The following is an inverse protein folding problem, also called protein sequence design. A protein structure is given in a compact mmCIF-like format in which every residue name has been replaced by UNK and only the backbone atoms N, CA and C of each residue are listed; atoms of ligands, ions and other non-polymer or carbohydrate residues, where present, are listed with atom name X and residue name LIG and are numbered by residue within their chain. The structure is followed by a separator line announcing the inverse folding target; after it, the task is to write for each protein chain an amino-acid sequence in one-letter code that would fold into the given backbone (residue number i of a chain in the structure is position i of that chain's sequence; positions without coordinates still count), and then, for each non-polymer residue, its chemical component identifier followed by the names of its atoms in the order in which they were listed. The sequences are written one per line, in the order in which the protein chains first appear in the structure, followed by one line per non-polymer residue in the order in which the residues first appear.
data_IF_795775156444
#
_entry.id   IF_795775156444
#
_cell.length_a   1.000
_cell.length_b   1.000
_cell.length_c   1.000
_cell.angle_alpha   90.00
_cell.angle_beta   90.00
_cell.angle_gamma   90.00
#
_symmetry.space_group_name_H-M   'P 1'
#
loop_
_entity.id
_entity.type
_entity.pdbx_description
1 polymer ?
#
# COMPACT_ATOMS: atom_id res chain seq x y z
N UNK A 1 -0.53 -57.70 15.11
CA UNK A 1 -0.53 -56.95 13.78
C UNK A 1 -2.41 -55.98 13.72
N UNK A 2 -2.89 -56.47 14.54
CA UNK A 2 -4.40 -55.40 14.25
C UNK A 2 -4.27 -54.30 14.78
N UNK A 3 -3.51 -54.22 16.23
CA UNK A 3 -3.38 -53.47 17.02
C UNK A 3 -2.01 -52.46 16.83
N UNK A 4 -1.28 -52.52 15.65
CA UNK A 4 -0.39 -51.43 15.40
C UNK A 4 -0.85 -50.92 13.96
N UNK A 5 -1.79 -51.61 13.03
CA UNK A 5 -2.64 -50.99 12.13
C UNK A 5 -3.43 -49.99 12.75
N UNK A 6 -4.50 -49.98 14.22
CA UNK A 6 -5.19 -49.28 14.30
C UNK A 6 -4.38 -47.40 14.66
N UNK A 7 -3.26 -47.67 15.38
CA UNK A 7 -2.11 -47.28 16.22
C UNK A 7 -1.76 -46.18 14.76
N UNK A 8 -1.64 -46.74 13.88
CA UNK A 8 -1.10 -45.95 12.58
C UNK A 8 -1.80 -45.29 11.53
N UNK A 9 -3.54 -45.49 11.79
CA UNK A 9 -4.71 -44.73 11.24
C UNK A 9 -5.26 -43.61 12.55
N UNK A 10 -4.48 -43.54 13.39
CA UNK A 10 -5.19 -42.42 14.54
C UNK A 10 -4.12 -41.53 14.51
N UNK A 11 -3.43 -42.02 14.63
CA UNK A 11 -1.91 -40.81 13.98
C UNK A 11 -1.66 -39.99 12.97
N UNK A 12 -2.37 -40.80 11.76
CA UNK A 12 -2.37 -40.21 10.78
C UNK A 12 -3.70 -38.90 10.18
N UNK A 13 -4.92 -39.71 10.81
CA UNK A 13 -5.85 -39.06 11.29
C UNK A 13 -5.75 -37.59 12.32
N UNK A 14 -4.65 -37.56 13.06
CA UNK A 14 -4.56 -36.52 14.14
C UNK A 14 -3.26 -35.93 13.41
N UNK A 15 -2.51 -36.15 12.18
CA UNK A 15 -2.00 -35.16 11.79
C UNK A 15 -2.43 -34.23 10.56
N UNK A 16 -3.63 -34.82 10.35
CA UNK A 16 -5.02 -34.08 9.37
C UNK A 16 -5.41 -32.80 9.70
N UNK A 17 -5.68 -33.01 11.45
CA UNK A 17 -6.22 -32.04 11.94
C UNK A 17 -5.40 -30.37 12.07
N UNK A 18 -4.31 -30.41 11.86
CA UNK A 18 -3.48 -29.44 11.58
C UNK A 18 -2.61 -28.64 11.18
N UNK A 19 -3.23 -29.21 9.99
CA UNK A 19 -3.28 -28.11 8.76
C UNK A 19 -3.67 -27.00 9.17
N UNK A 20 -2.39 -26.15 9.34
CA UNK A 20 -2.88 -24.96 9.98
C UNK A 20 -3.18 -23.93 9.01
N UNK A 21 -4.19 -23.56 8.43
CA UNK A 21 -4.98 -22.59 8.44
C UNK A 21 -4.71 -21.44 7.18
N UNK A 22 -3.73 -21.18 6.56
CA UNK A 22 -2.65 -20.30 6.12
C UNK A 22 -3.82 -18.97 5.25
N UNK A 23 -2.99 -17.88 5.71
CA UNK A 23 -3.32 -16.95 5.60
C UNK A 23 -3.58 -16.71 3.75
N UNK A 24 -2.92 -17.79 2.98
CA UNK A 24 -3.09 -17.04 1.81
C UNK A 24 -3.87 -17.83 0.77
N UNK A 25 -4.70 -19.16 1.51
CA UNK A 25 -5.05 -19.70 0.51
C UNK A 25 -6.62 -20.14 1.80
N UNK A 26 -6.16 -20.02 2.81
CA UNK A 26 -7.87 -19.81 3.52
C UNK A 26 -8.47 -18.72 3.63
N UNK A 27 -9.26 -17.92 2.84
CA UNK A 27 -9.88 -16.77 3.24
C UNK A 27 -11.78 -17.46 4.18
N UNK A 28 -11.47 -16.32 4.57
CA UNK A 28 -12.75 -15.44 4.66
C UNK A 28 -13.77 -14.59 4.46
N UNK A 29 -14.69 -15.56 3.54
CA UNK A 29 -15.67 -14.32 2.36
C UNK A 29 -16.83 -14.14 2.98
N UNK A 30 -17.05 -12.62 2.91
CA UNK A 30 -18.17 -11.95 3.08
C UNK A 30 -19.03 -11.88 2.12
N UNK A 31 -20.30 -11.91 1.96
CA UNK A 31 -21.33 -12.16 0.62
C UNK A 31 -21.56 -10.55 1.17
N UNK A 32 -21.61 -9.57 1.77
CA UNK A 32 -22.11 -8.31 2.29
C UNK A 32 -20.44 -7.20 1.18
N UNK A 33 -21.22 -6.57 0.49
CA UNK A 33 -20.33 -5.13 -0.06
C UNK A 33 -19.71 -4.15 0.91
N UNK A 34 -18.76 -3.97 0.36
CA UNK A 34 -18.75 -2.48 1.27
C UNK A 34 -18.20 -1.51 -0.08
N UNK A 35 -19.34 -0.81 -1.05
CA UNK A 35 -19.11 -0.37 -2.12
C UNK A 35 -18.12 1.23 -1.37
N UNK A 36 -18.14 1.76 -0.69
CA UNK A 36 -17.56 3.26 -0.06
C UNK A 36 -16.23 3.19 0.11
N UNK A 37 -15.93 2.06 0.27
CA UNK A 37 -14.54 1.46 0.39
C UNK A 37 -13.50 2.02 -0.46
N UNK A 38 -12.43 2.33 -0.98
CA UNK A 38 -11.79 2.67 -1.97
C UNK A 38 -10.05 2.43 -1.27
N UNK A 39 -9.56 1.40 -1.61
CA UNK A 39 -8.10 1.61 -1.40
C UNK A 39 -6.83 1.56 -2.85
N UNK A 40 -5.74 1.93 -2.48
CA UNK A 40 -4.65 2.02 -2.84
C UNK A 40 -3.45 1.09 -2.50
N UNK A 41 -3.34 0.05 -3.52
CA UNK A 41 -2.00 -0.86 -2.27
C UNK A 41 -1.14 -0.72 -3.39
N UNK A 42 0.21 -0.35 -2.70
CA UNK A 42 1.60 -0.35 -3.87
C UNK A 42 2.55 -1.38 -2.55
N UNK A 43 2.81 -2.39 -4.03
CA UNK A 43 3.94 -3.25 -3.78
C UNK A 43 5.19 -3.79 -4.08
N UNK A 44 6.47 -2.88 -3.79
CA UNK A 44 7.52 -2.44 -4.36
C UNK A 44 8.68 -3.38 -3.93
N UNK A 45 8.76 -5.00 -4.67
CA UNK A 45 9.64 -5.57 -4.58
C UNK A 45 11.32 -5.41 -4.90
N UNK A 46 11.10 -5.57 -6.56
CA UNK A 46 11.93 -5.20 -7.46
C UNK A 46 12.35 -4.26 -7.56
N UNK A 47 13.44 -3.45 -6.77
CA UNK A 47 14.08 -2.02 -7.12
C UNK A 47 15.03 -2.11 -8.11
N UNK A 48 15.29 -0.92 -9.06
CA UNK A 48 16.36 -0.61 -9.85
C UNK A 48 17.73 -0.56 -9.50
N UNK A 49 17.76 -0.09 -8.16
CA UNK A 49 19.24 0.58 -7.68
C UNK A 49 19.10 -0.01 -5.89
N UNK A 50 18.22 -0.72 -5.96
CA UNK A 50 18.17 -1.23 -4.31
C UNK A 50 18.44 -2.66 -4.52
N UNK A 51 18.51 -3.33 -3.09
CA UNK A 51 18.23 -4.56 -2.94
C UNK A 51 16.82 -4.50 -3.22
N UNK A 52 16.35 -5.74 -3.60
CA UNK A 52 14.86 -6.54 -3.60
C UNK A 52 14.37 -6.64 -1.62
N UNK A 53 13.16 -5.78 -1.70
CA UNK A 53 12.20 -6.25 -0.64
C UNK A 53 11.30 -7.19 -0.40
N UNK A 54 11.91 -8.86 -0.03
CA UNK A 54 11.44 -10.08 -0.14
C UNK A 54 9.71 -9.92 -0.02
N UNK A 55 8.75 -10.64 -0.65
CA UNK A 55 7.48 -11.36 -0.52
C UNK A 55 6.45 -9.39 -0.83
N UNK A 56 6.91 -8.87 -0.70
CA UNK A 56 6.39 -7.35 -0.97
C UNK A 56 5.16 -7.58 -2.25
N UNK A 57 5.57 -8.41 -2.95
CA UNK A 57 4.50 -8.09 -3.82
C UNK A 57 3.40 -9.38 -3.74
N UNK A 58 3.84 -10.29 -2.89
CA UNK A 58 2.62 -11.00 -2.30
C UNK A 58 2.18 -10.83 -0.67
N UNK A 59 2.39 -9.68 -0.54
CA UNK A 59 1.84 -8.96 0.69
C UNK A 59 0.87 -8.12 0.50
N UNK A 60 0.97 -7.36 -0.72
CA UNK A 60 -0.07 -6.51 -1.22
C UNK A 60 -1.00 -7.48 -2.45
N UNK A 61 -0.60 -8.39 -2.99
CA UNK A 61 -1.86 -9.24 -3.66
C UNK A 61 -2.52 -10.18 -2.29
N UNK A 62 -2.05 -10.38 -1.46
CA UNK A 62 -2.74 -11.02 -0.38
C UNK A 62 -3.43 -10.09 0.25
N UNK A 63 -3.11 -9.11 0.45
CA UNK A 63 -3.86 -8.11 0.93
C UNK A 63 -5.18 -7.67 0.28
N UNK A 64 -4.95 -7.34 -1.27
CA UNK A 64 -5.59 -6.89 -1.92
C UNK A 64 -7.09 -8.21 -1.99
N UNK A 65 -6.95 -9.30 -1.94
CA UNK A 65 -7.66 -10.54 -1.40
C UNK A 65 -8.60 -10.44 -0.69
N UNK A 66 -7.72 -9.74 0.53
CA UNK A 66 -8.99 -9.66 1.83
C UNK A 66 -9.75 -8.43 1.89
N UNK A 67 -9.16 -7.80 0.93
CA UNK A 67 -9.81 -6.44 0.78
C UNK A 67 -11.49 -7.26 0.13
N UNK A 68 -11.09 -7.52 -1.26
CA UNK A 68 -12.24 -7.98 -1.62
C UNK A 68 -13.13 -9.00 -1.40
N UNK A 69 -12.47 -10.10 -1.00
CA UNK A 69 -13.21 -11.42 -0.11
C UNK A 69 -13.56 -11.38 1.47
N UNK A 70 -12.88 -10.81 2.07
CA UNK A 70 -13.03 -10.23 4.16
C UNK A 70 -13.50 -9.25 3.79
N UNK A 71 -13.40 -8.69 3.36
CA UNK A 71 -13.88 -6.72 3.71
C UNK A 71 -14.94 -6.55 2.91
N UNK A 72 -15.22 -7.22 1.26
CA UNK A 72 -16.13 -7.20 0.63
C UNK A 72 -15.92 -5.99 -0.17
N UNK A 73 -14.82 -5.33 -0.68
CA UNK A 73 -14.97 -4.18 -1.17
C UNK A 73 -14.95 -4.64 -3.11
N UNK A 74 -15.49 -3.49 -3.94
CA UNK A 74 -15.76 -4.19 -4.97
C UNK A 74 -13.89 -3.68 -5.71
N UNK A 75 -13.63 -4.88 -6.65
CA UNK A 75 -12.64 -4.75 -7.26
C UNK A 75 -12.21 -3.43 -7.73
N UNK A 76 -13.38 -2.84 -8.93
CA UNK A 76 -13.24 -1.68 -9.33
C UNK A 76 -13.25 -0.21 -8.41
N UNK A 77 -13.01 -0.45 -7.28
CA UNK A 77 -12.52 0.26 -6.08
C UNK A 77 -10.99 0.14 -5.47
N UNK A 78 -10.47 -0.68 -6.16
CA UNK A 78 -8.99 -0.85 -5.48
C UNK A 78 -7.88 -0.99 -6.53
N UNK A 79 -6.54 -0.15 -6.43
CA UNK A 79 -6.18 0.29 -7.45
C UNK A 79 -4.51 -0.60 -6.69
N UNK A 80 -4.60 -1.82 -7.38
CA UNK A 80 -3.39 -2.31 -6.88
C UNK A 80 -2.09 -2.32 -7.56
N UNK A 81 -0.90 -1.38 -7.39
CA UNK A 81 0.64 -1.15 -8.46
C UNK A 81 1.18 -2.01 -7.67
N UNK A 82 2.00 -3.06 -8.82
CA UNK A 82 3.60 -3.78 -8.59
C UNK A 82 4.53 -3.22 -8.60
N UNK A 83 5.47 -3.20 -8.13
CA UNK A 83 6.37 -2.52 -8.67
C UNK A 83 6.73 -1.21 -8.92
N UNK A 84 5.83 0.10 -8.13
CA UNK A 84 5.58 1.21 -8.80
C UNK A 84 6.81 2.21 -8.66
N UNK A 85 6.59 2.90 -9.65
CA UNK A 85 7.32 4.69 -9.84
C UNK A 85 6.75 5.29 -8.97
N UNK A 86 7.81 6.44 -8.47
CA UNK A 86 7.28 7.72 -8.14
C UNK A 86 6.56 8.13 -9.11
N UNK A 87 5.97 8.16 -10.10
CA UNK A 87 4.88 9.01 -10.81
C UNK A 87 3.41 7.90 -10.72
N UNK A 88 3.78 6.34 -11.05
CA UNK A 88 2.56 5.43 -10.21
C UNK A 88 1.94 5.70 -9.05
N UNK A 89 2.37 5.85 -8.29
CA UNK A 89 2.49 6.42 -6.65
C UNK A 89 1.75 7.32 -6.69
N UNK A 90 2.09 8.66 -7.26
CA UNK A 90 1.36 9.79 -7.38
C UNK A 90 -0.02 9.93 -7.99
N UNK A 91 -0.17 9.07 -8.99
CA UNK A 91 -0.78 8.67 -9.71
C UNK A 91 -1.94 8.16 -9.44
N UNK A 92 -2.07 6.83 -8.64
CA UNK A 92 -3.13 6.46 -7.74
C UNK A 92 -3.20 6.80 -6.78
N UNK A 93 -2.64 7.80 -5.92
CA UNK A 93 -2.81 8.62 -4.68
C UNK A 93 -4.15 9.92 -5.28
N UNK A 94 -3.41 10.28 -5.97
CA UNK A 94 -4.42 11.22 -6.80
C UNK A 94 -5.50 10.75 -7.31
N UNK A 95 -5.69 9.54 -7.90
CA UNK A 95 -6.95 8.95 -8.07
C UNK A 95 -7.76 8.84 -6.82
N UNK A 96 -7.28 8.42 -6.08
CA UNK A 96 -7.84 8.15 -4.64
C UNK A 96 -8.27 9.48 -4.07
N UNK A 97 -7.71 10.62 -4.10
CA UNK A 97 -7.81 11.74 -3.62
C UNK A 97 -9.46 12.35 -4.49
N UNK A 98 -9.68 12.26 -5.51
CA UNK A 98 -10.47 12.52 -6.85
C UNK A 98 -12.08 11.84 -6.15
N UNK A 99 -11.85 10.32 -6.25
CA UNK A 99 -13.14 9.50 -5.91
C UNK A 99 -13.20 10.27 -4.26
N UNK A 100 -12.08 9.68 -3.51
CA UNK A 100 -13.18 11.11 -2.09
C UNK A 100 -13.22 11.72 -2.16
N UNK A 101 -12.81 12.92 -2.81
CA UNK A 101 -13.30 14.00 -3.44
C UNK A 101 -15.15 14.07 -3.61
N UNK A 102 -15.03 13.43 -4.32
CA UNK A 102 -16.45 13.55 -4.98
C UNK A 102 -17.99 12.41 -4.06
N UNK A 103 -16.70 11.71 -3.27
CA UNK A 103 -18.03 10.94 -2.13
C UNK A 103 -17.89 11.54 -1.12
N UNK A 104 -17.11 12.30 -0.60
CA UNK A 104 -17.31 12.87 0.35
C UNK A 104 -17.32 11.88 1.91
N UNK A 105 -17.40 12.28 2.97
CA UNK A 105 -17.91 11.52 4.61
C UNK A 105 -18.87 9.90 3.87
N UNK A 106 -19.05 9.62 2.45
CA UNK A 106 -19.22 8.73 2.54
C UNK A 106 -18.27 7.45 2.20
N UNK A 107 -17.53 8.15 2.04
CA UNK A 107 -16.07 7.51 1.40
C UNK A 107 -14.89 7.29 2.63
N UNK A 108 -14.77 5.70 2.68
CA UNK A 108 -13.73 5.10 3.46
C UNK A 108 -12.62 4.97 2.51
N UNK A 109 -11.06 5.22 3.08
CA UNK A 109 -10.11 5.32 2.49
C UNK A 109 -9.14 4.03 2.93
N UNK A 110 -8.72 3.78 2.25
CA UNK A 110 -7.25 2.37 2.43
C UNK A 110 -5.54 2.79 1.71
N UNK A 111 -4.73 2.98 2.74
CA UNK A 111 -3.88 2.88 1.60
C UNK A 111 -2.48 1.78 2.39
N UNK A 112 -2.26 0.82 1.69
CA UNK A 112 -1.32 -0.61 1.89
C UNK A 112 0.11 0.38 0.99
N UNK A 113 1.24 0.46 2.00
CA UNK A 113 2.69 0.11 1.14
C UNK A 113 2.92 -0.63 1.57
N UNK A 114 4.03 -2.09 1.07
CA UNK A 114 5.01 -2.78 1.72
C UNK A 114 5.96 -2.59 0.63
N UNK A 115 7.25 -2.11 0.97
CA UNK A 115 8.50 -2.10 -0.04
C UNK A 115 9.59 -1.49 1.36
N UNK A 116 10.75 -0.25 0.63
CA UNK A 116 11.46 0.49 1.16
C UNK A 116 11.04 1.70 2.02
N UNK A 117 11.82 1.23 3.20
CA UNK A 117 11.51 3.15 3.37
C UNK A 117 12.93 3.47 3.64
N UNK A 118 13.06 4.67 3.64
CA UNK A 118 14.22 5.79 3.37
C UNK A 118 14.06 6.86 4.62
N UNK A 119 15.02 6.91 5.42
CA UNK A 119 15.67 8.54 6.46
C UNK A 119 16.05 9.27 5.29
N UNK A 120 15.67 10.65 5.67
CA UNK A 120 16.58 11.70 4.70
C UNK A 120 17.62 12.22 6.50
N UNK A 121 18.96 11.66 6.01
CA UNK A 121 19.80 12.27 6.85
C UNK A 121 19.85 13.43 7.88
N UNK A 122 19.29 14.58 7.54
CA UNK A 122 19.68 15.69 7.57
C UNK A 122 18.09 16.46 8.61
N UNK A 123 17.20 16.04 7.59
CA UNK A 123 15.76 16.49 8.05
C UNK A 123 15.19 15.32 9.30
N UNK A 124 16.15 14.21 9.03
CA UNK A 124 15.37 12.69 9.63
C UNK A 124 13.95 12.94 9.66
N UNK A 125 13.78 13.10 8.42
CA UNK A 125 12.16 13.24 7.67
C UNK A 125 11.90 11.39 6.87
N UNK A 126 10.85 10.82 6.85
CA UNK A 126 10.63 9.59 6.35
C UNK A 126 10.39 9.70 4.89
N UNK A 127 10.83 8.88 4.01
CA UNK A 127 9.77 8.30 2.21
C UNK A 127 10.09 7.49 2.75
N UNK A 128 9.11 7.03 1.61
CA UNK A 128 8.68 5.74 0.67
C UNK A 128 9.42 5.80 -0.53
N UNK A 129 10.39 4.86 -0.44
CA UNK A 129 11.11 4.38 -2.01
C UNK A 129 10.39 3.64 -2.94
N UNK A 130 10.15 4.07 -4.37
CA UNK A 130 9.39 4.07 -5.30
C UNK A 130 11.10 3.05 -6.10
N UNK A 131 10.08 1.79 -6.99
CA UNK A 131 11.29 0.75 -7.44
C UNK A 131 12.61 1.67 -8.29
N UNK A 132 12.37 2.80 -8.78
CA UNK A 132 13.20 3.61 -9.46
C UNK A 132 14.08 4.79 -8.81
N UNK A 133 13.62 4.86 -7.46
CA UNK A 133 14.47 5.82 -6.39
C UNK A 133 15.40 5.48 -6.37
N UNK A 134 16.50 6.27 -5.22
CA UNK A 134 17.64 5.91 -4.81
C UNK A 134 17.40 6.10 -3.27
N UNK A 135 17.89 5.34 -2.66
CA UNK A 135 18.32 5.30 -1.24
C UNK A 135 18.79 6.81 -0.85
N UNK A 136 19.78 7.03 -1.30
CA UNK A 136 20.99 7.70 -1.09
C UNK A 136 20.29 9.55 -1.41
N UNK A 137 18.97 9.46 -2.25
CA UNK A 137 18.25 10.31 -2.81
C UNK A 137 16.83 10.75 -2.06
N UNK A 138 16.94 11.54 -1.10
CA UNK A 138 15.36 11.33 -0.23
C UNK A 138 14.48 12.10 -1.78
N UNK A 139 14.64 12.80 -2.27
CA UNK A 139 13.76 13.46 -3.49
C UNK A 139 13.36 12.48 -4.55
N UNK A 140 13.76 11.47 -4.92
CA UNK A 140 13.79 10.22 -5.33
C UNK A 140 12.12 9.51 -4.76
N UNK A 141 12.18 10.22 -3.55
CA UNK A 141 10.77 9.30 -2.85
C UNK A 141 9.54 9.80 -2.69
N UNK A 142 8.88 9.13 -2.24
CA UNK A 142 7.17 9.89 -1.73
C UNK A 142 7.56 10.18 0.01
N UNK A 143 7.72 11.14 0.11
CA UNK A 143 7.83 12.00 1.44
C UNK A 143 6.68 11.60 2.39
N UNK A 144 6.53 11.15 3.43
CA UNK A 144 5.27 10.45 4.19
C UNK A 144 4.74 11.51 5.21
N UNK A 145 5.20 12.78 5.22
CA UNK A 145 4.48 13.98 5.57
C UNK A 145 4.10 14.75 4.34
N UNK A 146 4.01 14.33 3.14
CA UNK A 146 3.26 14.87 2.04
C UNK A 146 2.17 13.80 1.76
N UNK A 147 2.30 13.12 1.76
CA UNK A 147 1.71 11.66 2.13
C UNK A 147 0.54 11.36 3.10
N UNK A 148 0.65 11.84 4.26
CA UNK A 148 -0.44 11.80 5.20
C UNK A 148 -0.83 13.29 5.42
N UNK A 149 0.25 14.57 4.70
CA UNK A 149 -1.07 15.95 4.41
C UNK A 149 -2.08 15.49 3.34
N UNK A 150 -1.29 14.71 2.07
CA UNK A 150 -2.42 14.51 1.14
C UNK A 150 -4.23 14.14 1.65
N UNK A 151 -3.74 12.40 2.56
CA UNK A 151 -4.21 11.78 2.65
C UNK A 151 -5.24 12.66 4.33
N UNK A 152 -4.90 13.20 4.72
CA UNK A 152 -5.72 13.69 6.01
C UNK A 152 -6.68 14.92 6.00
N UNK A 153 -6.04 15.74 4.52
CA UNK A 153 -7.03 16.79 3.54
C UNK A 153 -8.14 16.17 3.14
N UNK A 154 -7.92 14.72 3.05
CA UNK A 154 -9.79 14.14 2.40
C UNK A 154 -10.76 13.89 3.29
N UNK A 155 -11.80 14.60 2.45
CA UNK A 155 -13.15 14.64 3.56
C UNK A 155 -13.63 13.20 3.80
N UNK A 156 -12.70 12.02 3.64
CA UNK A 156 -13.35 10.88 4.15
C UNK A 156 -13.95 10.19 5.18
N UNK A 157 -15.05 9.72 5.74
CA UNK A 157 -15.09 9.15 7.04
C UNK A 157 -13.89 8.33 7.62
N UNK A 158 -13.52 7.56 7.24
CA UNK A 158 -11.96 6.89 7.67
C UNK A 158 -11.04 7.10 6.69
N UNK A 159 -9.79 7.41 7.14
CA UNK A 159 -8.23 6.97 6.05
C UNK A 159 -7.49 5.88 7.03
N UNK A 160 -7.38 4.82 6.24
CA UNK A 160 -6.46 3.88 7.23
C UNK A 160 -5.06 3.48 6.50
N UNK A 161 -4.20 3.65 6.96
CA UNK A 161 -2.73 3.47 6.14
C UNK A 161 -1.59 2.65 7.04
N UNK A 162 -1.55 1.72 6.60
CA UNK A 162 -0.82 0.57 6.83
C UNK A 162 -0.05 0.17 5.65
N UNK A 163 1.55 0.54 6.52
CA UNK A 163 3.19 0.82 5.99
C UNK A 163 3.73 -0.74 6.42
N UNK A 164 4.43 -1.15 5.92
CA UNK A 164 4.96 -2.47 5.96
C UNK A 164 6.35 -2.06 5.58
N UNK A 165 6.84 -0.79 5.94
CA UNK A 165 8.45 -0.69 5.86
C UNK A 165 9.66 -0.28 6.75
N UNK A 166 10.35 -0.02 6.69
CA UNK A 166 11.28 0.21 7.38
C UNK A 166 11.85 1.98 7.36
N UNK A 167 12.43 2.35 8.60
CA UNK A 167 12.54 4.08 8.29
C UNK A 167 13.90 3.83 9.08
N UNK A 168 14.58 2.98 9.20
CA UNK A 168 15.86 2.91 9.96
C UNK A 168 17.00 3.56 9.10
N UNK A 169 16.84 3.07 7.75
CA UNK A 169 18.00 2.93 6.75
C UNK A 169 18.70 1.65 6.60
N UNK A 170 18.07 0.79 7.77
CA UNK A 170 18.35 -0.89 7.09
C UNK A 170 17.64 -1.73 6.29
N UNK A 171 18.20 -2.42 5.52
CA UNK A 171 17.83 -3.56 5.03
C UNK A 171 16.68 -4.50 5.43
N UNK A 172 15.55 -5.21 4.90
CA UNK A 172 15.22 -6.25 5.40
C UNK A 172 16.29 -7.85 5.21
N UNK A 173 17.15 -7.46 5.00
CA UNK A 173 18.11 -8.57 4.33
C UNK A 173 19.72 -7.84 4.60
N UNK A 174 19.85 -7.19 5.53
CA UNK A 174 21.26 -6.59 5.60
C UNK A 174 21.08 -5.28 5.41
N UNK A 175 22.12 -4.52 5.44
CA UNK A 175 22.40 -3.10 5.41
C UNK A 175 22.15 -2.16 4.06
N UNK A 176 21.11 -1.36 3.94
CA UNK A 176 20.70 -0.43 2.89
C UNK A 176 21.82 0.22 2.41
N UNK A 177 22.12 0.93 3.28
CA UNK A 177 23.12 1.89 3.22
C UNK A 177 24.27 1.12 4.13
N UNK A 178 25.54 1.02 3.66
CA UNK A 178 27.09 0.86 4.22
C UNK A 178 27.11 2.31 4.84
N UNK A 179 26.71 2.48 6.49
CA UNK A 179 26.30 3.62 7.22
C UNK A 179 28.11 4.33 7.13
N UNK A 180 28.51 4.32 6.82
CA UNK A 180 29.86 4.85 6.92
C UNK A 180 30.58 5.06 8.34
N UNK A 181 29.61 4.95 9.15
CA UNK A 181 29.39 5.19 9.90
C UNK A 181 28.75 4.61 11.30
N UNK A 182 27.66 3.56 10.87
CA UNK A 182 27.51 2.45 11.63
C UNK A 182 26.23 3.07 12.95
N UNK A 183 25.66 4.13 12.93
CA UNK A 183 24.36 4.69 13.39
C UNK A 183 23.09 4.20 12.84
N UNK A 184 22.37 3.97 13.05
CA UNK A 184 20.74 3.79 12.96
C UNK A 184 20.31 5.10 12.90
N UNK A 185 19.57 5.72 11.65
CA UNK A 185 19.26 7.19 11.49
C UNK A 185 17.49 6.27 12.53
N UNK A 186 17.48 7.27 13.42
CA UNK A 186 15.85 7.64 14.23
C UNK A 186 15.25 8.77 13.12
N UNK A 187 14.22 8.09 12.03
CA UNK A 187 13.27 9.06 11.27
C UNK A 187 12.51 9.65 12.43
N UNK A 188 12.38 10.95 12.23
CA UNK A 188 10.49 11.12 12.90
C UNK A 188 9.47 11.41 12.60
N UNK A 189 8.58 10.85 12.95
CA UNK A 189 7.10 10.33 12.63
C UNK A 189 6.62 11.94 12.60
N UNK A 190 6.10 12.13 11.12
CA UNK A 190 5.10 12.89 10.29
C UNK A 190 4.20 13.16 11.22
N UNK A 191 3.51 14.26 10.98
CA UNK A 191 2.62 14.68 11.94
C UNK A 191 1.03 13.77 11.25
N UNK A 192 0.10 13.27 12.01
CA UNK A 192 -1.13 12.93 11.11
C UNK A 192 -2.05 13.81 11.67
N UNK A 193 -3.19 13.92 10.40
CA UNK A 193 -4.63 14.80 10.78
C UNK A 193 -5.66 14.51 9.85
N UNK A 194 -6.91 15.10 10.16
CA UNK A 194 -7.89 14.56 10.05
C UNK A 194 -8.61 13.11 10.35
N UNK A 195 -9.32 12.31 9.27
CA UNK A 195 -9.91 11.30 10.22
C UNK A 195 -8.74 10.03 9.63
N UNK A 196 -7.42 10.08 9.89
CA UNK A 196 -6.24 9.04 9.81
C UNK A 196 -6.39 8.32 10.97
N UNK A 197 -5.75 7.28 10.64
CA UNK A 197 -5.04 6.10 11.33
C UNK A 197 -3.96 5.71 10.66
N UNK A 198 -2.70 5.37 11.25
CA UNK A 198 -1.57 5.18 10.45
C UNK A 198 -0.79 3.90 11.02
N UNK A 199 -1.02 2.47 11.00
CA UNK A 199 -0.30 1.70 11.27
C UNK A 199 1.23 1.48 10.48
N UNK A 200 2.58 1.50 11.15
CA UNK A 200 3.82 0.85 10.57
C UNK A 200 4.34 -0.16 11.46
N UNK A 201 4.89 -0.91 10.02
CA UNK A 201 5.55 -2.21 10.84
C UNK A 201 6.63 -2.13 11.98
N UNK A 202 6.93 -1.48 12.17
CA UNK A 202 8.21 -0.91 13.31
C UNK A 202 8.61 0.12 13.60
N UNK A 203 9.15 0.75 14.28
CA UNK A 203 9.87 1.82 15.24
C UNK A 203 11.08 2.86 14.34
N UNK A 204 11.00 3.69 13.90
CA UNK A 204 11.77 4.99 12.98
C UNK A 204 13.65 4.14 13.45
N UNK A 205 13.88 3.38 14.62
CA UNK A 205 15.03 2.81 14.19
C UNK A 205 15.19 1.24 14.23
N UNK A 206 14.09 0.97 14.08
CA UNK A 206 13.86 -0.69 14.01
C UNK A 206 14.00 -0.65 12.32
N UNK A 207 13.84 -2.53 12.31
CA UNK A 207 13.84 -2.79 11.04
C UNK A 207 12.27 -4.00 10.94
N UNK A 208 11.86 -3.31 9.72
CA UNK A 208 10.85 -4.46 9.32
C UNK A 208 11.36 -5.80 8.56
N UNK A 209 11.08 -6.82 8.95
CA UNK A 209 11.77 -8.11 9.06
C UNK A 209 10.81 -8.97 8.22
N UNK A 210 11.71 -10.35 6.85
CA UNK A 210 10.18 -11.12 6.68
C UNK A 210 10.28 -12.24 8.15
N UNK A 211 9.18 -12.67 7.43
CA UNK A 211 8.31 -13.76 7.94
C UNK A 211 8.78 -15.09 6.90
N UNK A 212 9.96 -15.43 6.62
CA UNK A 212 10.40 -16.28 5.64
C UNK A 212 9.50 -17.72 5.48
N UNK A 213 9.40 -18.21 6.55
CA UNK A 213 8.37 -19.37 6.49
C UNK A 213 7.24 -19.23 6.13
N UNK A 214 6.67 -17.70 6.13
CA UNK A 214 5.36 -17.65 5.43
C UNK A 214 5.51 -16.36 3.94
N UNK A 215 6.35 -16.62 3.63
CA UNK A 215 6.58 -15.68 2.41
C UNK A 215 5.64 -14.50 2.33
N UNK A 216 5.88 -13.34 3.82
CA UNK A 216 5.38 -12.09 4.07
C UNK A 216 6.40 -11.34 4.41
N UNK A 217 6.10 -9.73 4.70
CA UNK A 217 6.71 -9.03 5.51
C UNK A 217 6.14 -9.89 7.04
N UNK A 218 6.43 -9.79 8.25
CA UNK A 218 6.17 -10.24 9.58
C UNK A 218 5.07 -9.39 9.83
N UNK A 219 5.21 -8.08 9.88
CA UNK A 219 3.52 -7.35 10.18
C UNK A 219 2.94 -7.48 9.05
N UNK A 220 2.91 -7.72 7.79
CA UNK A 220 1.61 -7.77 7.21
C UNK A 220 1.29 -9.55 7.14
N UNK A 221 2.11 -10.76 7.60
CA UNK A 221 1.23 -11.89 7.83
C UNK A 221 0.32 -11.71 9.09
N UNK A 222 0.97 -10.94 10.51
CA UNK A 222 -0.10 -10.81 11.52
C UNK A 222 -1.41 -9.66 11.10
N UNK A 223 -1.09 -9.02 10.41
CA UNK A 223 -2.25 -7.98 9.85
C UNK A 223 -3.23 -9.13 9.32
N UNK A 224 -2.99 -9.68 8.64
CA UNK A 224 -3.46 -11.06 7.67
C UNK A 224 -4.44 -12.09 8.51
N UNK A 225 -3.66 -12.41 9.38
CA UNK A 225 -3.86 -13.65 10.30
C UNK A 225 -5.19 -13.15 11.13
N UNK A 226 -4.70 -11.82 11.84
CA UNK A 226 -6.08 -11.30 12.60
C UNK A 226 -6.86 -10.76 11.81
N UNK A 227 -7.17 -10.83 10.48
CA UNK A 227 -8.39 -10.23 9.41
C UNK A 227 -9.18 -11.52 9.30
N UNK A 228 -8.12 -12.83 9.22
CA UNK A 228 -8.43 -14.24 8.85
C UNK A 228 -8.81 -14.59 9.94
N UNK A 229 -8.69 -14.61 11.46
CA UNK A 229 -9.63 -15.09 12.88
C UNK A 229 -10.25 -14.50 13.49
N UNK A 230 -10.37 -12.89 12.73
CA UNK A 230 -11.42 -12.56 12.94
C UNK A 230 -13.15 -12.52 11.87
N UNK A 231 -13.05 -13.09 10.99
CA UNK A 231 -13.40 -12.83 9.76
C UNK A 231 -13.72 -11.75 9.23
N UNK A 232 -12.88 -10.81 9.12
CA UNK A 232 -12.66 -8.82 8.98
C UNK A 232 -13.47 -8.28 10.08
N UNK A 233 -14.24 -8.80 11.30
CA UNK A 233 -14.84 -8.15 12.37
C UNK A 233 -13.91 -7.39 13.53
N UNK A 234 -13.12 -7.22 13.01
CA UNK A 234 -12.38 -6.68 14.01
C UNK A 234 -11.84 -5.23 14.34
N UNK A 235 -12.21 -4.63 15.59
CA UNK A 235 -11.76 -2.86 15.91
C UNK A 235 -10.08 -2.87 15.37
N UNK A 236 -9.78 -1.02 15.30
CA UNK A 236 -8.60 -1.09 14.92
C UNK A 236 -7.83 -1.05 16.41
N UNK A 237 -8.28 -1.03 17.32
CA UNK A 237 -7.65 -1.50 18.70
C UNK A 237 -7.15 -2.95 18.84
N UNK A 238 -8.25 -3.65 18.91
CA UNK A 238 -7.99 -5.03 18.84
C UNK A 238 -7.13 -5.36 18.03
N UNK A 239 -7.14 -5.11 16.39
CA UNK A 239 -6.15 -5.00 15.26
C UNK A 239 -4.55 -4.81 15.66
N UNK A 240 -4.81 -3.38 16.31
CA UNK A 240 -3.15 -2.72 16.79
C UNK A 240 -2.61 -3.97 17.62
N UNK A 241 -3.54 -3.73 19.10
CA UNK A 241 -2.91 -4.64 20.20
C UNK A 241 -2.73 -5.85 19.81
N UNK A 242 -2.99 -6.96 18.79
CA UNK A 242 -2.59 -8.16 18.38
C UNK A 242 -1.32 -7.91 17.55
N UNK A 243 -1.62 -7.14 16.52
CA UNK A 243 -0.31 -6.89 15.20
C UNK A 243 1.23 -6.93 16.19
N UNK A 244 0.56 -5.12 16.82
CA UNK A 244 2.01 -5.16 17.54
C UNK A 244 2.12 -6.37 18.71
N UNK A 245 1.40 -6.80 19.67
CA UNK A 245 2.14 -8.59 20.30
C UNK A 245 2.35 -9.39 19.24
N UNK A 246 2.04 -9.36 18.59
CA UNK A 246 2.00 -11.00 17.76
C UNK A 246 3.71 -10.37 16.85
N UNK A 247 4.04 -9.68 16.87
CA UNK A 247 4.77 -8.64 15.44
C UNK A 247 6.40 -9.16 16.89
N UNK A 248 6.03 -8.03 18.18
CA UNK A 248 7.15 -8.13 18.95
C UNK A 248 7.40 -9.39 19.47
N UNK A 249 6.96 -10.27 19.79
CA UNK A 249 6.95 -11.38 20.26
C UNK A 249 8.04 -12.30 19.37
N UNK A 250 7.07 -11.84 17.93
CA UNK A 250 7.98 -13.60 16.81
C UNK A 250 9.23 -12.73 16.10
N UNK A 251 9.43 -11.23 16.42
CA UNK A 251 10.56 -10.92 15.82
C UNK A 251 11.83 -11.49 16.35
N UNK A 252 11.70 -11.14 17.66
CA UNK A 252 12.83 -11.93 18.81
C UNK A 252 13.35 -13.17 18.45
N UNK A 253 12.15 -14.19 18.85
CA UNK A 253 12.28 -15.57 18.36
C UNK A 253 12.79 -15.84 16.78
N UNK A 254 12.64 -15.43 15.69
CA UNK A 254 12.71 -15.51 14.47
C UNK A 254 14.06 -15.06 13.83
N UNK A 255 13.98 -13.50 14.20
CA UNK A 255 15.17 -12.52 13.65
C UNK A 255 16.17 -12.34 14.71
N UNK A 256 16.17 -12.49 15.90
CA UNK A 256 16.79 -12.15 16.97
C UNK A 256 16.46 -10.77 16.83
N UNK A 257 16.08 -9.76 16.63
CA UNK A 257 16.09 -8.42 16.69
C UNK A 257 14.37 -8.08 16.58
N UNK A 258 15.00 -7.03 17.56
CA UNK A 258 13.34 -6.12 17.70
C UNK A 258 12.62 -5.43 16.65
N UNK A 259 11.03 -5.83 17.00
CA UNK A 259 10.41 -5.01 15.73
C UNK A 259 9.44 -4.45 16.38
N UNK A 260 8.93 -3.31 16.41
CA UNK A 260 7.70 -2.70 17.60
C UNK A 260 6.95 -2.23 16.63
N UNK A 261 5.41 -2.69 16.03
CA UNK A 261 4.69 -2.10 15.59
C UNK A 261 4.05 -0.74 15.84
N UNK A 262 3.81 0.39 15.39
CA UNK A 262 3.41 1.14 16.07
C UNK A 262 1.73 1.82 15.30
N UNK A 263 0.85 2.88 16.10
CA UNK A 263 0.01 3.35 15.61
C UNK A 263 -0.48 5.22 15.95
N UNK A 264 -0.62 5.56 14.71
CA UNK A 264 -0.21 6.80 15.23
C UNK A 264 -1.67 7.66 14.36
N UNK A 265 -2.37 8.38 15.37
CA UNK A 265 -3.77 8.69 14.76
C UNK A 265 -3.62 10.41 14.99
N UNK A 266 -4.31 11.21 14.69
CA UNK A 266 -4.41 12.67 15.51
C UNK A 266 -5.06 12.89 16.81
N UNK A 267 -3.95 14.01 16.99
CA UNK A 267 -4.57 14.27 19.03
C UNK A 267 -5.87 14.88 18.65
N UNK A 268 -6.42 13.72 19.86
CA UNK A 268 -7.81 14.03 20.20
C UNK A 268 -9.33 13.29 19.00
N UNK A 269 -8.45 12.79 18.48
CA UNK A 269 -9.19 11.45 18.09
C UNK A 269 -9.38 9.89 18.63
N UNK A 270 -9.73 10.11 19.52
CA UNK A 270 -9.87 8.85 21.01
C UNK A 270 -10.66 7.79 20.38
N UNK A 271 -11.26 7.55 19.80
CA UNK A 271 -12.59 6.80 19.27
C UNK A 271 -12.15 6.28 18.44
N UNK A 272 -10.85 6.52 17.36
CA UNK A 272 -10.40 5.60 16.38
C UNK A 272 -10.10 4.12 16.91
N UNK A 273 -9.89 3.41 18.13
CA UNK A 273 -9.90 1.91 18.70
C UNK A 273 -11.21 1.11 18.21
N UNK A 274 -12.55 2.00 18.35
CA UNK A 274 -13.68 1.45 17.75
C UNK A 274 -13.85 1.62 16.63
N UNK A 275 -13.32 2.02 15.26
CA UNK A 275 -13.45 1.88 14.28
C UNK A 275 -13.12 0.40 13.81
N UNK A 276 -13.95 0.22 12.92
CA UNK A 276 -14.28 -1.55 12.28
C UNK A 276 -13.36 -1.46 10.76
N UNK A 277 -12.81 -2.83 10.52
CA UNK A 277 -12.25 -3.04 9.62
C UNK A 277 -13.71 -3.56 8.62
N UNK A 278 -14.61 -4.21 8.94
CA UNK A 278 -15.34 -4.75 8.46
C UNK A 278 -16.85 -4.45 9.49
N UNK A 279 -18.07 -3.97 8.79
CA UNK A 279 -19.04 -3.82 10.06
C UNK A 279 -19.66 -5.26 10.63
N UNK A 280 -19.34 -6.56 9.64
CA UNK A 280 -19.97 -7.27 9.87
C UNK A 280 -19.17 -8.67 9.69
N UNK A 281 -19.15 -9.76 10.39
CA UNK A 281 -17.73 -10.84 10.34
C UNK A 281 -18.17 -11.73 8.91
N UNK A 282 -17.39 -12.51 8.17
CA UNK A 282 -17.69 -12.99 6.91
C UNK A 282 -18.20 -14.86 7.83
N UNK A 283 -19.40 -14.84 7.26
CA UNK A 283 -20.03 -16.02 7.61
C UNK A 283 -19.17 -17.42 7.44
N UNK A 284 -18.57 -17.03 5.58
CA UNK A 284 -17.60 -18.99 5.37
C UNK A 284 -16.45 -18.63 4.79
N UNK A 285 -15.80 -19.43 4.90
CA UNK A 285 -14.30 -19.28 4.36
C UNK A 285 -14.31 -20.15 3.65
N UNK A 286 -13.69 -19.88 2.71
CA UNK A 286 -13.08 -20.62 0.97
C UNK A 286 -11.34 -21.04 1.51
N UNK A 287 -11.51 -22.16 0.79
CA UNK A 287 -9.64 -22.60 0.18
C UNK A 287 -9.60 -21.91 -0.65
N UNK A 288 -8.59 -21.06 -1.16
CA UNK A 288 -8.47 -20.95 -2.84
C UNK A 288 -7.02 -20.49 -3.40
N UNK A 289 -6.68 -21.05 -4.50
CA UNK A 289 -5.32 -21.13 -5.18
C UNK A 289 -4.49 -20.06 -4.64
N UNK A 290 -2.85 -20.06 -4.67
CA UNK A 290 -1.93 -19.75 -3.67
C UNK A 290 -2.07 -18.68 -5.23
N UNK A 291 -1.40 -16.96 -5.20
CA UNK A 291 -1.44 -16.21 -6.22
C UNK A 291 0.01 -16.59 -6.27
N UNK A 292 0.37 -16.19 -7.76
CA UNK A 292 1.97 -16.44 -7.74
C UNK A 292 1.66 -14.85 -8.07
N UNK A 293 2.40 -13.74 -7.59
CA UNK A 293 2.29 -12.26 -7.88
C UNK A 293 2.73 -11.98 -9.37
N UNK A 294 2.99 -11.59 -9.99
CA UNK A 294 3.05 -11.49 -11.81
C UNK A 294 3.22 -9.75 -11.62
N UNK A 295 4.17 -9.10 -11.96
CA UNK A 295 4.24 -7.76 -12.52
C UNK A 295 3.33 -7.72 -13.91
N UNK A 296 2.90 -7.32 -13.81
CA UNK A 296 1.06 -6.40 -14.45
C UNK A 296 2.01 -5.52 -15.10
N UNK A 297 2.67 -5.50 -16.25
CA UNK A 297 2.93 -4.19 -16.74
C UNK A 297 1.60 -3.84 -17.35
N UNK A 298 1.11 -2.95 -16.51
CA UNK A 298 -0.66 -2.19 -17.43
C UNK A 298 0.17 -1.60 -18.69
N UNK A 299 -0.91 -2.17 -19.67
CA UNK A 299 -0.27 -1.64 -21.09
C UNK A 299 -0.59 -0.66 -20.87
N UNK A 300 -0.31 0.41 -21.43
CA UNK A 300 -0.46 1.92 -21.56
C UNK A 300 -1.91 1.90 -22.32
N UNK A 301 -2.68 2.30 -21.16
CA UNK A 301 -4.00 3.14 -21.97
C UNK A 301 -3.84 3.53 -22.86
N UNK A 302 -4.58 2.77 -24.56
CA UNK A 302 -4.40 3.11 -25.56
C UNK A 302 -5.23 4.77 -25.40
N UNK A 303 -3.81 5.14 -26.50
CA UNK A 303 -4.01 6.69 -26.17
C UNK A 303 -5.52 6.76 -27.28
N UNK A 304 -6.32 7.99 -26.73
CA UNK A 304 -7.78 7.59 -27.90
C UNK A 304 -7.15 8.79 -29.23
N UNK A 305 -6.32 7.67 -30.14
CA UNK A 305 -6.53 8.38 -31.43
C UNK A 305 -7.50 9.53 -31.56
N UNK A 306 -7.44 10.75 -31.29
CA UNK A 306 -8.41 11.60 -31.79
C UNK A 306 -7.99 11.64 -33.42
N UNK A 307 -9.69 11.54 -33.90
CA UNK A 307 -9.25 11.41 -35.64
C UNK A 307 -8.80 12.69 -36.09
N UNK A 308 -7.96 13.11 -37.18
CA UNK A 308 -7.75 13.98 -37.54
C UNK A 308 -8.92 14.89 -37.75
N UNK A 309 -8.83 16.09 -37.77
CA UNK A 309 -9.71 17.04 -38.14
C UNK A 309 -9.82 17.93 -39.29
N UNK A 310 -10.74 17.58 -39.94
CA UNK A 310 -11.11 18.16 -41.38
C UNK A 310 -10.37 19.34 -41.60
N UNK A 311 -9.65 19.84 -42.27
CA UNK A 311 -9.04 21.17 -42.49
C UNK A 311 -10.38 21.85 -43.07
N UNK A 312 -10.55 22.66 -42.87
CA UNK A 312 -11.47 23.73 -43.65
C UNK A 312 -11.22 24.39 -45.04
N UNK A 313 -11.75 24.13 -46.09
CA UNK A 313 -11.70 24.53 -47.52
C UNK A 313 -11.22 25.73 -47.75
N UNK A 314 -10.22 26.37 -47.81
CA UNK A 314 -10.00 27.69 -48.23
C UNK A 314 -10.89 27.92 -49.45
N UNK A 315 -12.00 29.32 -49.16
CA UNK A 315 -12.37 29.88 -50.65
C UNK A 315 -11.43 30.70 -50.88
N UNK A 316 -10.85 31.09 -52.27
CA UNK A 316 -10.09 31.87 -52.83
C UNK A 316 -11.07 32.87 -53.10
N UNK A 317 -10.95 33.85 -52.80
CA UNK A 317 -11.16 35.00 -53.13
C UNK A 317 -10.47 36.28 -53.82
N UNK A 318 -10.41 35.82 -54.97
CA UNK A 318 -10.05 36.79 -56.11
C UNK A 318 -9.98 38.48 -55.26
N UNK A 319 -8.39 39.10 -55.58
CA UNK A 319 -8.32 40.44 -55.08
C UNK A 319 -8.24 40.78 -56.55
N UNK A 320 -9.42 42.02 -57.17
CA UNK A 320 -8.96 42.93 -57.98
C UNK A 320 -7.93 43.95 -57.64
N UNK A 321 -7.09 44.55 -58.85
CA UNK A 321 -5.93 45.51 -58.65
C UNK A 321 -6.82 46.50 -58.46
N UNK A 322 -6.34 47.53 -58.12
CA UNK A 322 -6.19 49.19 -58.35
C UNK A 322 -5.23 50.08 -57.68
N UNK A 323 -4.89 50.47 -58.88
CA UNK A 323 -3.77 51.16 -59.10
C UNK A 323 -4.00 52.48 -58.86
N UNK A 324 -3.48 53.21 -57.65
CA UNK A 324 -3.16 54.91 -58.19
C UNK A 324 -2.77 55.23 -56.89
N UNK A 325 -0.77 56.06 -57.09
CA UNK A 325 -0.42 57.03 -57.29
C UNK A 325 -0.05 58.28 -55.92
N UNK A 326 0.47 58.32 -55.55
CA UNK A 326 1.03 59.68 -55.47
C UNK A 326 0.55 60.52 -53.99
N UNK A 327 1.53 60.69 -52.91
CA UNK A 327 2.34 62.19 -53.20
C UNK A 327 3.08 62.29 -51.90
N UNK A 328 4.39 62.08 -51.95
CA UNK A 328 5.38 63.20 -51.27
C UNK A 328 4.86 63.50 -50.21
N UNK A 329 4.97 64.26 -49.03
CA UNK A 329 6.17 65.22 -48.41
C UNK A 329 6.28 64.90 -47.14
N UNK A 330 7.42 64.86 -46.63
CA UNK A 330 8.28 65.74 -45.52
C UNK A 330 8.18 67.15 -45.49
N UNK A 331 9.38 67.33 -44.28
CA UNK A 331 9.26 67.23 -42.82
C UNK A 331 8.98 68.05 -41.69
N UNK A 332 8.80 67.67 -40.59
CA UNK A 332 9.77 68.43 -39.18
C UNK A 332 9.52 67.71 -37.81
#
# INVERSE_FOLDING_TARGET
MKRLILFALVSTLVQMVWAQKDVDTYIAVNEVEDPNTYAVIISNENYKHEAKVPFALNDGAIFKRYLMKTLGVPEQNIKYVADASLNDMNYNLSWLERVVKVKQKEARAIVYYSGHGMPDEDSKKAYLLPVDGYSTEPTSGLSTEALYKRLGAMPASQTLVFLDACFSGSKREGDMMKAARGVAIKAKSAPVSGNMVVFSAAQGNETAYPLQSKEHGLFTYFLLEKLQKSAGAVTLGELSDYVTKQVAETSIVVNEKSQTPTVTAPVGTTDWRNWKMANKAAKKFETMSKIVPTVQAEAPAAANTAQPAQTPKTRQRSFLKRNNTANQENPE
#
